data_IF_688055919302
#
_entry.id   IF_688055919302
#
_cell.length_a   1.000
_cell.length_b   1.000
_cell.length_c   1.000
_cell.angle_alpha   90.00
_cell.angle_beta   90.00
_cell.angle_gamma   90.00
#
_symmetry.space_group_name_H-M   'P 1'
#
loop_
_entity.id
_entity.type
_entity.pdbx_description
1 polymer ?
#
# COMPACT_ATOMS: atom_id res chain seq x y z
N UNK A 1 1.47 3.12 -41.86
CA UNK A 1 1.16 4.18 -41.24
C UNK A 1 0.25 4.16 -40.65
N UNK A 2 0.34 3.84 -39.29
CA UNK A 2 -0.39 4.25 -38.13
C UNK A 2 -0.15 3.76 -36.90
N UNK A 3 0.87 4.16 -36.26
CA UNK A 3 1.06 3.63 -34.93
C UNK A 3 0.71 4.85 -33.91
N UNK A 4 -0.69 4.71 -33.69
CA UNK A 4 -1.33 4.90 -32.72
C UNK A 4 -0.49 4.41 -31.26
N UNK A 5 0.33 5.67 -30.69
CA UNK A 5 0.33 5.12 -29.74
C UNK A 5 -0.44 5.71 -28.92
N UNK A 6 -0.83 4.84 -27.85
CA UNK A 6 -2.01 4.65 -27.07
C UNK A 6 -1.40 5.38 -25.82
N UNK A 7 -0.93 6.86 -25.86
CA UNK A 7 -0.31 7.51 -24.66
C UNK A 7 -1.40 7.69 -23.38
N UNK A 8 -2.08 7.20 -23.42
CA UNK A 8 -3.08 7.14 -22.14
C UNK A 8 -2.50 7.16 -20.27
N UNK A 9 -1.91 8.42 -20.15
CA UNK A 9 -1.08 8.58 -19.16
C UNK A 9 -2.91 8.20 -17.92
N UNK A 10 -2.74 7.57 -16.82
CA UNK A 10 -3.11 6.71 -15.49
C UNK A 10 -2.94 8.04 -14.48
N UNK A 11 -4.19 8.79 -14.01
CA UNK A 11 -4.36 9.43 -13.50
C UNK A 11 -4.33 8.91 -12.33
N UNK A 12 -3.89 9.15 -10.74
CA UNK A 12 -4.10 8.39 -9.67
C UNK A 12 -5.25 9.12 -8.78
N UNK A 13 -6.44 8.52 -8.76
CA UNK A 13 -7.86 9.15 -8.44
C UNK A 13 -7.33 9.33 -6.65
N UNK A 14 -6.54 8.55 -6.11
CA UNK A 14 -6.49 8.23 -4.53
C UNK A 14 -8.09 8.12 -4.04
N UNK A 15 -8.07 6.81 -4.79
CA UNK A 15 -9.63 6.25 -3.76
C UNK A 15 -9.06 5.35 -2.63
N UNK A 16 -7.96 4.89 -2.88
CA UNK A 16 -7.84 3.90 -1.66
C UNK A 16 -8.17 2.53 -1.86
N UNK A 17 -8.06 1.97 -3.38
CA UNK A 17 -8.14 0.73 -3.66
C UNK A 17 -7.31 -0.23 -3.53
N UNK A 18 -5.87 0.11 -3.97
CA UNK A 18 -4.99 -0.83 -3.92
C UNK A 18 -4.80 -0.74 -1.94
N UNK A 19 -5.21 -0.10 -1.15
CA UNK A 19 -4.67 -0.08 0.38
C UNK A 19 -6.46 -1.15 0.84
N UNK A 20 -6.99 -1.26 0.05
CA UNK A 20 -8.22 -2.95 0.18
C UNK A 20 -7.54 -3.59 -0.48
N UNK A 21 -7.09 -3.90 -1.19
CA UNK A 21 -6.93 -5.23 -1.79
C UNK A 21 -5.68 -5.91 -1.86
N UNK A 22 -4.44 -4.82 -1.65
CA UNK A 22 -3.26 -5.02 -2.28
C UNK A 22 -2.52 -5.03 -0.69
N UNK A 23 -1.93 -6.56 -0.05
CA UNK A 23 -1.34 -6.58 1.02
C UNK A 23 0.80 -6.49 0.73
N UNK A 24 0.56 -5.69 1.53
CA UNK A 24 2.83 -5.67 1.14
C UNK A 24 3.19 -6.50 1.67
N UNK A 25 4.37 -7.34 1.25
CA UNK A 25 5.17 -7.76 2.18
C UNK A 25 6.34 -7.15 2.33
N UNK A 26 7.10 -7.14 3.28
CA UNK A 26 8.03 -6.59 3.43
C UNK A 26 9.04 -7.64 4.43
N UNK A 27 10.12 -7.58 3.47
CA UNK A 27 11.49 -7.94 4.28
C UNK A 27 11.71 -7.76 6.11
N UNK A 28 12.25 -8.47 6.77
CA UNK A 28 12.80 -8.38 7.93
C UNK A 28 13.43 -6.58 8.65
N UNK A 29 14.17 -6.84 7.65
CA UNK A 29 14.75 -4.93 7.45
C UNK A 29 14.44 -4.68 6.80
N UNK A 30 13.29 -4.09 6.13
CA UNK A 30 12.48 -2.79 5.55
C UNK A 30 11.63 -2.62 6.44
N UNK A 31 10.71 -4.03 7.21
CA UNK A 31 10.18 -3.98 8.45
C UNK A 31 10.83 -2.72 9.78
N UNK A 32 12.12 -3.04 9.99
CA UNK A 32 13.04 -2.63 10.92
C UNK A 32 13.04 -1.16 10.18
N UNK A 33 13.28 -0.36 9.60
CA UNK A 33 13.46 0.50 8.93
C UNK A 33 11.97 1.62 9.34
N UNK A 34 11.15 1.09 8.95
CA UNK A 34 9.30 1.25 8.95
C UNK A 34 9.19 1.67 10.47
N UNK A 35 9.51 0.83 11.28
CA UNK A 35 9.31 0.77 13.01
C UNK A 35 10.55 1.41 13.30
N UNK A 36 11.33 1.78 13.02
CA UNK A 36 12.36 3.11 13.03
C UNK A 36 11.66 4.59 12.91
N UNK A 37 11.11 4.69 11.60
CA UNK A 37 10.19 5.88 11.06
C UNK A 37 9.19 6.24 12.17
N UNK A 38 8.70 5.05 12.71
CA UNK A 38 7.69 5.66 13.78
C UNK A 38 8.12 5.19 15.41
N UNK A 39 9.38 5.01 15.79
CA UNK A 39 9.67 5.17 16.61
C UNK A 39 9.27 3.89 17.57
N UNK A 40 9.11 2.59 17.18
CA UNK A 40 8.72 2.00 17.42
C UNK A 40 9.99 0.67 17.80
N UNK A 41 10.05 -0.15 18.19
CA UNK A 41 10.68 -1.44 18.64
C UNK A 41 10.58 -2.61 17.00
N UNK A 42 11.42 -3.13 16.93
CA UNK A 42 11.06 -4.16 15.81
C UNK A 42 9.40 -5.19 16.15
N UNK A 43 9.35 -5.57 17.67
CA UNK A 43 8.80 -6.36 18.25
C UNK A 43 7.23 -5.64 18.30
N UNK A 44 7.47 -4.22 19.00
CA UNK A 44 5.99 -3.86 18.98
C UNK A 44 5.39 -2.89 17.70
N UNK A 45 6.17 -3.41 16.04
CA UNK A 45 5.81 -2.90 14.88
C UNK A 45 5.08 -4.08 14.69
N UNK A 46 5.62 -5.35 14.83
CA UNK A 46 4.92 -6.54 14.51
C UNK A 46 3.64 -6.92 15.27
N UNK A 47 3.95 -6.42 16.68
CA UNK A 47 2.73 -6.63 17.29
C UNK A 47 1.77 -5.95 16.95
N UNK A 48 1.87 -4.37 16.37
CA UNK A 48 0.72 -3.73 16.21
C UNK A 48 0.41 -3.73 14.71
N UNK A 49 1.41 -3.84 13.57
CA UNK A 49 1.24 -3.77 11.79
C UNK A 49 1.97 -5.00 11.31
N UNK A 50 1.47 -5.92 12.27
CA UNK A 50 2.06 -7.49 10.82
C UNK A 50 0.35 -8.16 11.23
N UNK A 51 0.23 -8.86 9.96
CA UNK A 51 -0.85 -9.93 10.12
C UNK A 51 -0.29 -10.98 10.87
N UNK A 52 -1.08 -11.36 11.69
CA UNK A 52 -1.10 -12.52 12.50
C UNK A 52 -0.90 -13.60 12.26
N UNK A 53 -2.07 -14.00 10.89
CA UNK A 53 -1.69 -14.88 10.08
C UNK A 53 -0.70 -15.47 8.79
N UNK A 54 0.22 -14.23 8.55
CA UNK A 54 1.62 -15.22 7.83
C UNK A 54 2.24 -16.11 8.78
N UNK A 55 2.43 -17.01 8.14
CA UNK A 55 3.45 -18.26 8.91
C UNK A 55 4.87 -17.46 8.54
N UNK A 56 5.15 -16.59 8.43
CA UNK A 56 6.73 -16.25 7.66
C UNK A 56 7.34 -16.02 8.86
N UNK A 57 8.66 -16.08 8.64
CA UNK A 57 9.78 -15.80 10.23
C UNK A 57 10.65 -14.71 9.61
N UNK A 58 10.78 -14.53 8.21
CA UNK A 58 11.90 -13.63 7.33
C UNK A 58 10.67 -12.39 6.56
N UNK A 59 10.17 -12.72 6.62
CA UNK A 59 9.24 -11.68 6.18
C UNK A 59 7.97 -11.63 6.79
N UNK A 60 7.37 -10.05 6.45
CA UNK A 60 5.74 -10.14 7.03
C UNK A 60 4.70 -9.84 6.28
N UNK A 61 3.53 -9.59 6.39
CA UNK A 61 2.55 -8.77 5.56
C UNK A 61 2.31 -7.48 6.66
N UNK A 62 1.76 -6.44 5.83
CA UNK A 62 1.11 -5.32 6.64
C UNK A 62 -0.25 -5.93 7.45
N UNK A 63 -0.63 -5.66 8.54
CA UNK A 63 -2.11 -5.85 8.70
C UNK A 63 -2.80 -4.90 7.96
N UNK A 64 -4.54 -5.73 7.66
CA UNK A 64 -5.36 -5.31 7.21
C UNK A 64 -6.44 -5.50 8.35
N UNK A 65 -7.31 -4.32 8.61
CA UNK A 65 -8.42 -4.07 9.17
C UNK A 65 -9.67 -4.31 8.49
N UNK A 66 -10.70 -3.85 9.49
CA UNK A 66 -11.97 -4.47 8.21
C UNK A 66 -12.19 -3.31 7.23
N UNK A 67 -11.55 -2.13 7.27
CA UNK A 67 -11.34 -1.31 6.36
C UNK A 67 -10.49 -1.12 5.13
N UNK A 68 -9.43 -2.32 5.27
CA UNK A 68 -8.34 -2.85 4.42
C UNK A 68 -6.72 -2.27 5.12
N UNK A 69 -5.99 -1.46 4.43
CA UNK A 69 -4.45 -1.38 5.31
C UNK A 69 -4.42 -0.44 6.31
N UNK A 70 -3.65 -1.34 7.37
CA UNK A 70 -3.70 -0.49 8.23
C UNK A 70 -3.34 0.67 8.44
N UNK A 71 -2.39 1.49 7.53
CA UNK A 71 -2.06 2.80 6.94
C UNK A 71 -2.66 3.76 6.52
N UNK A 72 -3.81 3.12 5.95
CA UNK A 72 -5.12 4.08 5.54
C UNK A 72 -5.90 4.58 6.38
N UNK A 73 -5.27 6.18 5.87
CA UNK A 73 -6.18 7.29 6.33
C UNK A 73 -7.08 7.83 5.71
N UNK A 74 -7.81 8.74 5.91
CA UNK A 74 -8.43 9.84 5.31
C UNK A 74 -8.25 11.14 4.93
N UNK A 75 -7.98 11.72 3.88
CA UNK A 75 -7.40 13.28 3.66
C UNK A 75 -8.87 13.86 3.11
N UNK A 76 -8.75 15.11 2.66
CA UNK A 76 -9.76 16.31 2.72
C UNK A 76 -10.39 15.32 1.14
N UNK A 77 -12.22 15.66 1.43
CA UNK A 77 -12.54 15.27 0.22
C UNK A 77 -13.07 14.05 0.06
N UNK A 78 -12.65 13.04 1.62
CA UNK A 78 -12.57 11.68 1.51
C UNK A 78 -11.61 11.00 0.66
N UNK A 79 -10.69 11.58 0.33
CA UNK A 79 -9.76 11.28 -0.37
C UNK A 79 -8.64 10.28 0.15
N UNK A 80 -8.06 8.58 -0.10
CA UNK A 80 -7.69 7.86 0.41
C UNK A 80 -5.83 8.63 0.91
N UNK A 81 -5.44 8.62 2.28
CA UNK A 81 -4.24 9.16 2.20
C UNK A 81 -3.14 7.82 2.85
N UNK A 82 -1.83 7.05 2.46
CA UNK A 82 -1.40 6.87 3.28
C UNK A 82 -0.33 7.52 4.72
N UNK A 83 -1.03 6.71 5.73
CA UNK A 83 -0.04 7.82 6.69
C UNK A 83 1.08 7.37 6.56
N UNK A 84 2.14 6.83 5.93
CA UNK A 84 3.34 6.32 6.14
C UNK A 84 3.78 6.66 4.66
N UNK A 85 3.48 7.72 3.79
CA UNK A 85 3.68 7.54 2.52
C UNK A 85 5.06 7.61 2.05
N UNK A 86 5.85 8.88 3.08
CA UNK A 86 7.20 9.29 2.72
C UNK A 86 7.98 8.07 2.99
N UNK A 87 7.75 6.90 3.97
CA UNK A 87 8.37 5.58 4.07
C UNK A 87 8.09 4.52 3.94
N UNK A 88 6.69 4.41 2.97
CA UNK A 88 6.37 3.16 2.96
C UNK A 88 6.58 2.26 2.03
N UNK A 89 6.30 0.95 2.19
CA UNK A 89 7.21 -0.65 1.75
C UNK A 89 7.68 -0.18 0.49
N UNK A 90 8.52 -0.88 -0.06
CA UNK A 90 9.02 -0.67 -1.73
C UNK A 90 7.81 -1.29 -2.51
N UNK A 91 7.04 -2.66 -1.76
CA UNK A 91 5.88 -2.90 -2.95
C UNK A 91 4.78 -2.02 -2.90
N UNK A 92 4.45 -1.42 -2.17
CA UNK A 92 3.43 -0.26 -1.97
C UNK A 92 4.16 1.04 -3.41
N UNK A 93 5.95 0.99 -3.46
CA UNK A 93 6.30 2.15 -4.31
C UNK A 93 6.25 1.61 -5.74
N UNK A 94 6.72 -0.01 -5.77
CA UNK A 94 6.43 -0.44 -7.41
C UNK A 94 5.32 -0.69 -7.79
N UNK A 95 4.20 -0.50 -6.93
CA UNK A 95 2.86 -0.65 -7.32
C UNK A 95 2.22 0.88 -7.76
N UNK A 96 3.37 1.05 -9.07
CA UNK A 96 2.67 2.33 -9.72
C UNK A 96 1.35 2.26 -10.22
N UNK A 97 0.34 3.61 -10.13
CA UNK A 97 -0.69 3.52 -11.01
C UNK A 97 -0.95 3.22 -12.57
N UNK A 98 -1.66 2.62 -12.73
CA UNK A 98 -2.21 2.02 -13.98
C UNK A 98 -3.42 1.56 -14.55
N UNK A 99 -3.68 1.20 -15.72
CA UNK A 99 -4.68 0.81 -15.91
C UNK A 99 -4.37 -1.03 -16.03
N UNK A 100 -2.97 -1.18 -15.76
CA UNK A 100 -2.87 -2.55 -15.66
C UNK A 100 -3.72 -3.08 -13.93
N UNK A 101 -3.73 -2.66 -13.32
CA UNK A 101 -3.92 -2.85 -12.07
C UNK A 101 -5.80 -2.68 -11.82
N UNK A 102 -5.87 -3.69 -11.58
CA UNK A 102 -7.60 -4.14 -11.21
C UNK A 102 -8.85 -2.77 -10.35
N UNK A 103 -7.75 -2.75 -9.36
CA UNK A 103 -7.92 -1.77 -8.11
C UNK A 103 -7.99 -0.11 -8.83
N UNK A 104 -7.13 -0.33 -9.66
CA UNK A 104 -6.97 1.23 -10.63
C UNK A 104 -8.11 1.47 -11.12
N UNK A 105 -8.85 0.68 -12.35
CA UNK A 105 -10.08 0.76 -12.99
C UNK A 105 -11.02 0.46 -12.08
N UNK A 106 -11.37 -0.23 -11.73
CA UNK A 106 -12.31 -0.04 -9.93
C UNK A 106 -12.57 1.67 -9.40
N UNK A 107 -11.57 2.31 -9.13
CA UNK A 107 -11.14 3.62 -9.24
C UNK A 107 -11.54 4.57 -9.88
N UNK A 108 -12.54 4.44 -11.11
CA UNK A 108 -12.26 4.81 -12.20
C UNK A 108 -14.43 4.79 -12.11
N UNK A 109 -15.02 4.03 -11.60
CA UNK A 109 -16.18 3.40 -11.40
C UNK A 109 -16.83 4.60 -10.59
N UNK A 110 -18.13 5.14 -10.94
CA UNK A 110 -18.70 6.43 -10.09
C UNK A 110 -19.35 5.65 -8.93
#
# INVERSE_FOLDING_TARGET
MNDIENTDIFECRRCGNCCLHFQPHLEMAEAQNIANHLSLSLDEFKAKYADKRWPGHRTMLIRHNQNGCIFMGRGVDNLSLCTIHDFKPQACRDYQPSFKHRECREGLLP
#
